data_IF_825988780915
#
_entry.id   IF_825988780915
#
_cell.length_a   1.000
_cell.length_b   1.000
_cell.length_c   1.000
_cell.angle_alpha   90.00
_cell.angle_beta   90.00
_cell.angle_gamma   90.00
#
_symmetry.space_group_name_H-M   'P 1'
#
loop_
_entity.id
_entity.type
_entity.pdbx_description
1 polymer ?
#
# COMPACT_ATOMS: atom_id res chain seq x y z
N UNK A 1 -8.55 27.63 -10.00
CA UNK A 1 -9.28 26.83 -9.36
C UNK A 1 -8.56 25.77 -8.55
N UNK A 2 -7.48 25.61 -8.47
CA UNK A 2 -6.61 24.84 -7.56
C UNK A 2 -6.71 25.18 -6.26
N UNK A 3 -6.43 25.75 -5.76
CA UNK A 3 -5.77 26.34 -4.31
C UNK A 3 -6.81 26.34 -3.03
N UNK A 4 -8.10 26.47 -3.44
CA UNK A 4 -9.50 25.51 -2.76
C UNK A 4 -9.65 24.54 -2.91
N UNK A 5 -9.38 23.52 -3.68
CA UNK A 5 -9.93 22.00 -3.56
C UNK A 5 -8.64 21.72 -2.80
N UNK A 6 -6.96 22.39 -2.93
CA UNK A 6 -6.53 21.71 -2.07
C UNK A 6 -6.64 21.86 -0.78
N UNK A 7 -6.83 23.25 -0.50
CA UNK A 7 -7.28 23.50 1.14
C UNK A 7 -8.70 22.71 1.98
N UNK A 8 -9.49 22.11 0.91
CA UNK A 8 -10.14 21.24 1.06
C UNK A 8 -10.01 19.80 1.46
N UNK A 9 -9.19 19.28 0.45
CA UNK A 9 -8.68 18.02 0.56
C UNK A 9 -8.20 17.99 2.14
N UNK A 10 -7.18 19.02 2.19
CA UNK A 10 -5.82 18.81 3.05
C UNK A 10 -6.82 18.85 5.00
N UNK A 11 -7.92 19.75 4.74
CA UNK A 11 -8.57 19.96 6.07
C UNK A 11 -9.74 18.01 6.05
N UNK A 12 -10.31 17.42 4.95
CA UNK A 12 -10.84 16.27 5.33
C UNK A 12 -9.81 15.20 4.98
N UNK A 13 -8.57 15.45 4.71
CA UNK A 13 -7.31 14.36 5.64
C UNK A 13 -7.43 14.61 6.81
N UNK A 14 -6.70 15.68 7.73
CA UNK A 14 -6.63 15.69 9.16
C UNK A 14 -8.00 15.20 9.86
N UNK A 15 -9.25 15.61 9.21
CA UNK A 15 -10.38 14.86 9.88
C UNK A 15 -10.12 13.54 9.76
N UNK A 16 -10.23 12.60 8.84
CA UNK A 16 -10.11 11.26 8.65
C UNK A 16 -8.99 11.03 9.55
N UNK A 17 -8.00 11.44 9.24
CA UNK A 17 -6.86 11.20 10.29
C UNK A 17 -6.92 10.79 11.40
N UNK A 18 -7.89 11.26 12.08
CA UNK A 18 -8.18 11.71 13.42
C UNK A 18 -8.91 10.77 14.35
N UNK A 19 -10.70 10.59 12.54
CA UNK A 19 -11.91 9.62 13.50
C UNK A 19 -11.60 8.59 12.84
N UNK A 20 -10.83 8.16 11.80
CA UNK A 20 -10.73 6.72 11.69
C UNK A 20 -9.28 5.97 11.89
N UNK A 21 -7.95 7.00 12.31
CA UNK A 21 -6.98 6.04 12.40
C UNK A 21 -6.53 6.84 14.03
N UNK A 22 -6.79 7.87 14.51
CA UNK A 22 -7.09 8.44 15.97
C UNK A 22 -5.85 9.04 16.02
N UNK A 23 -5.37 9.85 15.00
CA UNK A 23 -3.98 10.72 15.11
C UNK A 23 -4.27 12.25 15.01
N UNK A 24 -3.60 12.91 15.69
CA UNK A 24 -3.69 14.30 15.94
C UNK A 24 -2.91 14.96 14.44
N UNK A 25 -1.81 14.41 14.07
CA UNK A 25 -0.91 14.81 13.45
C UNK A 25 0.11 13.23 12.31
N UNK A 26 0.28 13.51 11.50
CA UNK A 26 0.96 13.10 10.34
C UNK A 26 2.54 12.91 10.96
N UNK A 27 3.08 11.77 10.97
CA UNK A 27 4.45 11.62 10.75
C UNK A 27 5.11 12.03 10.05
N UNK A 28 6.57 12.22 9.77
CA UNK A 28 7.31 12.93 8.96
C UNK A 28 7.15 12.00 7.38
N UNK A 29 7.24 12.82 6.53
CA UNK A 29 6.90 12.21 5.42
C UNK A 29 5.49 12.14 4.89
N UNK A 30 4.74 11.48 6.16
CA UNK A 30 3.50 11.22 5.71
C UNK A 30 2.32 12.01 4.94
N UNK A 31 2.13 12.73 5.32
CA UNK A 31 1.66 14.31 4.57
C UNK A 31 1.77 14.25 3.23
N UNK A 32 3.22 14.58 2.79
CA UNK A 32 3.58 14.83 1.39
C UNK A 32 3.77 13.59 0.66
N UNK A 33 3.65 12.62 1.03
CA UNK A 33 3.23 11.25 0.33
C UNK A 33 1.87 11.16 0.30
N UNK A 34 0.95 11.00 1.40
CA UNK A 34 -0.33 11.42 1.32
C UNK A 34 -1.26 12.02 0.06
N UNK A 35 -0.50 13.51 -0.06
CA UNK A 35 -0.91 14.46 -0.96
C UNK A 35 -0.43 14.18 -2.17
N UNK A 36 0.83 13.68 -2.37
CA UNK A 36 1.47 12.71 -3.52
C UNK A 36 0.30 11.86 -4.44
N UNK A 37 0.03 10.59 -3.40
CA UNK A 37 -0.58 9.85 -3.67
C UNK A 37 -2.03 10.46 -4.21
N UNK A 38 -2.81 11.11 -3.49
CA UNK A 38 -3.96 11.75 -4.07
C UNK A 38 -4.01 12.72 -5.40
N UNK A 39 -2.68 12.80 -5.93
CA UNK A 39 -2.56 13.50 -7.16
C UNK A 39 -2.67 12.26 -8.33
N UNK A 40 -2.68 11.18 -7.93
CA UNK A 40 -3.02 9.76 -8.62
C UNK A 40 -1.11 9.36 -9.35
N UNK A 41 -0.53 10.05 -9.13
CA UNK A 41 1.00 10.12 -9.78
C UNK A 41 1.65 8.81 -8.65
N UNK A 42 2.50 7.94 -9.75
CA UNK A 42 3.56 7.00 -8.85
C UNK A 42 4.27 7.43 -8.14
N UNK A 43 4.40 6.28 -6.93
CA UNK A 43 5.53 6.74 -5.30
C UNK A 43 6.06 5.43 -5.56
N UNK A 44 7.38 5.83 -5.08
CA UNK A 44 8.59 4.81 -4.16
C UNK A 44 8.70 4.95 -2.90
N UNK A 45 7.98 4.72 -1.63
CA UNK A 45 8.38 4.78 -0.47
C UNK A 45 8.67 4.21 0.31
N UNK A 46 9.95 4.25 1.03
CA UNK A 46 10.56 3.50 2.06
C UNK A 46 10.66 4.01 3.18
N UNK A 47 9.94 3.18 4.22
CA UNK A 47 9.71 4.12 5.24
C UNK A 47 10.18 2.75 6.35
N UNK A 48 10.72 2.64 7.36
CA UNK A 48 11.11 1.58 8.88
C UNK A 48 9.81 0.98 8.97
N UNK A 49 9.64 0.05 9.68
CA UNK A 49 8.64 -0.84 10.26
C UNK A 49 8.27 0.02 11.06
N UNK A 50 6.83 0.11 11.67
CA UNK A 50 6.50 1.13 12.53
C UNK A 50 6.48 2.79 11.97
N UNK A 51 6.74 3.00 10.88
CA UNK A 51 7.15 4.28 10.34
C UNK A 51 5.81 5.05 9.82
N UNK A 52 4.77 4.13 9.70
CA UNK A 52 3.12 4.22 9.42
C UNK A 52 3.17 3.96 7.79
N UNK A 53 3.52 3.23 6.93
CA UNK A 53 3.57 2.89 5.71
C UNK A 53 2.15 2.67 5.14
N UNK A 54 1.36 1.67 5.84
CA UNK A 54 -0.01 1.34 5.28
C UNK A 54 -1.20 2.83 5.50
N UNK A 55 -0.85 4.07 6.31
CA UNK A 55 -1.47 5.09 6.14
C UNK A 55 -1.36 5.85 4.84
N UNK A 56 0.12 5.97 4.13
CA UNK A 56 0.65 6.81 2.77
C UNK A 56 -0.55 6.07 1.88
N UNK A 57 -1.07 5.36 1.97
CA UNK A 57 -2.46 4.37 0.85
C UNK A 57 -3.90 4.67 1.57
N UNK A 58 -3.83 3.87 3.25
CA UNK A 58 -5.04 3.65 3.67
C UNK A 58 -5.92 5.03 3.31
N UNK A 59 -5.29 6.33 3.88
CA UNK A 59 -6.03 7.35 3.86
C UNK A 59 -6.40 8.33 3.03
N UNK A 60 -5.87 8.09 1.89
CA UNK A 60 -5.99 8.61 0.69
C UNK A 60 -7.20 7.54 0.16
N UNK A 61 -7.32 6.76 0.11
CA UNK A 61 -8.38 5.71 -0.09
C UNK A 61 -9.77 6.28 -0.07
N UNK A 62 -9.92 6.84 1.36
CA UNK A 62 -11.10 7.24 1.71
C UNK A 62 -11.48 8.42 1.09
N UNK A 63 -10.57 9.11 0.45
CA UNK A 63 -11.03 10.47 0.01
C UNK A 63 -11.76 10.25 -1.40
N UNK A 64 -10.59 9.79 -2.06
CA UNK A 64 -11.07 8.74 -3.70
C UNK A 64 -12.48 7.77 -3.42
N UNK A 65 -12.98 8.55 -5.07
CA UNK A 65 -14.06 8.26 -5.03
C UNK A 65 -14.61 6.71 -5.74
N UNK A 66 -13.55 6.07 -5.73
CA UNK A 66 -13.20 4.19 -6.64
C UNK A 66 -12.42 3.58 -5.31
N UNK A 67 -11.97 2.13 -5.78
CA UNK A 67 -11.59 1.54 -5.46
C UNK A 67 -9.81 1.53 -5.12
N UNK A 68 -9.51 0.96 -4.06
CA UNK A 68 -7.70 1.31 -3.48
C UNK A 68 -7.75 -0.18 -3.44
N UNK A 69 -6.51 -0.51 -4.43
CA UNK A 69 -6.04 -2.35 -4.76
C UNK A 69 -5.44 -2.36 -3.86
N UNK A 70 -4.90 -3.31 -2.67
CA UNK A 70 -3.28 -3.57 -1.96
C UNK A 70 -2.72 -4.83 -2.62
N UNK A 71 -2.05 -5.01 -2.85
CA UNK A 71 -1.15 -6.26 -2.95
C UNK A 71 -0.31 -6.04 -2.11
N UNK A 72 -0.20 -7.34 -1.11
CA UNK A 72 0.31 -7.90 0.21
C UNK A 72 0.84 -8.97 0.11
N UNK A 73 1.83 -9.62 0.21
CA UNK A 73 2.83 -11.35 0.45
C UNK A 73 2.09 -11.81 1.32
N UNK A 74 1.94 -11.78 2.44
CA UNK A 74 1.76 -12.26 3.96
C UNK A 74 0.09 -12.21 3.80
N UNK A 75 -1.03 -13.43 3.96
CA UNK A 75 -1.70 -13.40 4.24
C UNK A 75 -2.50 -13.46 6.04
N UNK A 76 -1.69 -13.43 6.80
CA UNK A 76 -1.97 -13.65 8.33
C UNK A 76 -2.05 -11.70 8.31
N UNK A 77 -0.98 -11.03 7.75
CA UNK A 77 -0.76 -9.45 7.62
C UNK A 77 -2.05 -9.09 7.32
N UNK A 78 -2.20 -9.27 5.66
CA UNK A 78 -4.20 -8.85 5.12
C UNK A 78 -4.81 -8.49 6.02
N UNK A 79 -5.33 -9.86 6.68
CA UNK A 79 -6.21 -10.25 7.67
C UNK A 79 -6.11 -9.08 8.57
N UNK A 80 -4.88 -9.02 9.87
CA UNK A 80 -5.09 -8.12 11.28
C UNK A 80 -4.81 -6.49 10.18
N UNK A 81 -4.54 -5.94 9.14
CA UNK A 81 -5.12 -5.30 8.12
C UNK A 81 -6.29 -4.65 8.29
N UNK A 82 -7.03 -5.33 7.69
CA UNK A 82 -8.69 -5.03 7.28
C UNK A 82 -9.22 -5.52 8.55
N UNK A 83 -9.15 -6.53 9.45
CA UNK A 83 -9.71 -6.25 10.93
C UNK A 83 -9.64 -5.20 11.25
N UNK A 84 -8.26 -4.67 11.68
CA UNK A 84 -8.40 -3.14 11.94
C UNK A 84 -8.64 -1.71 11.42
N UNK A 85 -8.93 -1.97 10.04
CA UNK A 85 -9.51 -0.94 9.37
C UNK A 85 -11.13 -1.11 9.38
N UNK A 86 -11.72 -2.45 9.65
CA UNK A 86 -13.01 -2.47 9.83
C UNK A 86 -13.55 -2.37 11.26
N UNK A 87 -12.39 -2.66 12.54
CA UNK A 87 -12.58 -1.75 13.94
C UNK A 87 -12.15 -0.35 13.66
N UNK A 88 -12.10 0.48 12.62
CA UNK A 88 -11.89 2.29 12.51
C UNK A 88 -13.39 2.42 11.99
N UNK A 89 -13.89 1.51 11.16
CA UNK A 89 -15.39 1.80 10.93
C UNK A 89 -14.89 1.53 9.04
N UNK A 90 -13.76 1.66 8.18
CA UNK A 90 -13.19 1.79 7.08
C UNK A 90 -13.98 0.03 6.67
N UNK A 91 -14.49 0.33 5.51
CA UNK A 91 -14.91 -0.68 4.40
C UNK A 91 -13.76 -1.50 4.04
N UNK A 92 -13.20 -2.14 4.58
CA UNK A 92 -12.01 -2.89 3.43
C UNK A 92 -12.61 -4.82 3.54
N UNK A 93 -11.88 -5.27 3.07
CA UNK A 93 -12.24 -6.82 2.31
C UNK A 93 -10.76 -7.07 2.35
N UNK A 94 -10.35 -8.67 1.85
CA UNK A 94 -9.30 -9.91 1.75
C UNK A 94 -9.95 -10.86 0.98
N UNK A 95 -8.60 -10.52 -0.62
CA UNK A 95 -8.61 -12.02 -1.20
C UNK A 95 -7.59 -12.33 -1.29
N UNK A 96 -7.74 -13.77 -0.69
CA UNK A 96 -6.50 -14.73 -0.71
C UNK A 96 -6.87 -16.13 -0.72
N UNK A 97 -6.12 -17.19 -0.55
CA UNK A 97 -6.60 -18.80 -0.95
C UNK A 97 -6.71 -19.13 0.28
N UNK A 98 -6.98 -18.59 1.68
CA UNK A 98 -7.47 -19.24 2.60
C UNK A 98 -8.91 -19.14 2.35
N UNK A 99 -9.61 -18.36 1.58
CA UNK A 99 -10.82 -18.20 2.06
C UNK A 99 -11.59 -19.23 1.14
N UNK A 100 -13.26 -19.64 1.84
CA UNK A 100 -14.26 -20.48 0.87
C UNK A 100 -14.94 -19.51 0.04
N UNK A 101 -15.65 -20.44 -1.29
CA UNK A 101 -16.77 -19.83 -2.26
C UNK A 101 -17.18 -18.87 -1.87
N UNK A 102 -17.69 -19.07 -0.88
CA UNK A 102 -19.68 -18.77 -0.41
C UNK A 102 -18.56 -17.18 0.21
N UNK A 103 -17.25 -17.29 0.88
CA UNK A 103 -16.97 -15.83 0.92
C UNK A 103 -16.32 -15.08 0.37
N UNK A 104 -15.56 -15.77 -0.85
CA UNK A 104 -15.00 -15.31 -2.07
C UNK A 104 -16.73 -14.21 -2.90
N UNK A 105 -17.93 -14.96 -2.83
CA UNK A 105 -18.96 -14.49 -3.39
C UNK A 105 -19.74 -13.47 -2.42
N UNK A 106 -19.81 -13.53 -1.67
CA UNK A 106 -20.10 -12.78 -0.60
C UNK A 106 -18.83 -11.22 -0.87
N UNK A 107 -17.89 -11.37 -0.79
CA UNK A 107 -16.96 -10.05 -0.90
C UNK A 107 -17.25 -9.42 -2.19
N UNK A 108 -17.22 -10.47 -3.38
CA UNK A 108 -17.61 -10.03 -4.74
C UNK A 108 -18.93 -9.19 -4.78
N UNK A 109 -19.80 -9.29 -4.29
CA UNK A 109 -21.26 -9.12 -4.29
C UNK A 109 -20.91 -7.62 -3.44
N UNK A 110 -20.28 -7.46 -2.80
CA UNK A 110 -20.33 -6.17 -1.37
C UNK A 110 -19.29 -5.09 -2.85
N UNK A 111 -18.40 -5.73 -3.31
CA UNK A 111 -17.52 -4.56 -4.49
C UNK A 111 -18.61 -4.38 -5.52
N UNK A 112 -19.22 -5.18 -5.89
CA UNK A 112 -20.43 -4.79 -6.81
C UNK A 112 -21.61 -4.05 -6.57
N UNK A 113 -21.49 -3.80 -5.10
CA UNK A 113 -22.31 -2.82 -4.55
C UNK A 113 -21.46 -1.56 -4.40
N UNK A 114 -20.64 -1.65 -4.46
CA UNK A 114 -19.74 -0.32 -4.05
C UNK A 114 -19.21 0.36 -2.56
N UNK A 115 -19.41 -1.20 -2.03
CA UNK A 115 -19.34 -1.18 -0.52
C UNK A 115 -17.93 -1.24 0.25
N UNK A 116 -17.28 -1.83 -0.76
CA UNK A 116 -15.85 -2.32 -0.31
C UNK A 116 -14.36 -0.59 -0.69
N UNK A 117 -14.17 -0.09 -0.15
CA UNK A 117 -12.80 1.24 -0.22
C UNK A 117 -11.71 0.66 -0.93
N UNK A 118 -11.29 -0.32 0.16
CA UNK A 118 -10.22 -0.65 0.05
C UNK A 118 -9.99 -2.11 0.06
N UNK A 119 -9.37 -3.05 -1.02
CA UNK A 119 -9.25 -4.47 -1.54
C UNK A 119 -7.96 -4.86 -0.85
N UNK A 120 -7.32 -6.07 -0.29
CA UNK A 120 -6.56 -6.61 -0.24
C UNK A 120 -6.54 -7.82 -0.75
N UNK A 121 -5.31 -7.80 -1.66
CA UNK A 121 -4.98 -9.23 -2.59
C UNK A 121 -3.80 -9.52 -2.46
N UNK A 122 -3.76 -11.15 -2.93
CA UNK A 122 -2.48 -11.79 -2.46
C UNK A 122 -1.82 -11.94 -3.94
N UNK A 123 -0.77 -11.67 -4.22
CA UNK A 123 -0.20 -11.81 -5.55
C UNK A 123 -0.73 -12.78 -6.53
N UNK A 124 -0.52 -13.89 -5.92
CA UNK A 124 -1.15 -15.32 -6.86
C UNK A 124 -2.11 -15.56 -7.89
N UNK A 125 -3.44 -13.92 -6.52
CA UNK A 125 -5.04 -14.22 -7.42
C UNK A 125 -4.59 -13.44 -8.71
N UNK A 126 -3.91 -12.23 -8.32
CA UNK A 126 -3.98 -11.26 -9.93
C UNK A 126 -3.32 -11.68 -10.92
N UNK A 127 -2.33 -12.78 -10.61
CA UNK A 127 -1.59 -13.98 -11.86
C UNK A 127 -3.01 -14.63 -12.21
N UNK A 128 -4.26 -14.70 -11.67
CA UNK A 128 -5.52 -15.52 -12.62
C UNK A 128 -5.99 -14.45 -13.56
N UNK A 129 -6.32 -14.36 -15.07
CA UNK A 129 -6.83 -13.46 -16.03
C UNK A 129 -8.23 -12.84 -15.66
N UNK A 130 -8.95 -14.46 -15.25
CA UNK A 130 -10.52 -13.73 -14.81
C UNK A 130 -10.59 -13.22 -13.60
N UNK A 131 -10.11 -13.09 -13.10
CA UNK A 131 -10.05 -12.40 -11.19
C UNK A 131 -9.24 -10.73 -12.05
N UNK A 132 -8.44 -10.63 -12.80
CA UNK A 132 -8.11 -9.45 -13.03
C UNK A 132 -9.22 -8.80 -14.42
N UNK A 133 -9.98 -9.56 -15.15
CA UNK A 133 -10.90 -8.96 -15.59
C UNK A 133 -12.11 -8.28 -14.56
N UNK A 134 -12.27 -9.08 -13.90
CA UNK A 134 -13.57 -9.22 -12.53
C UNK A 134 -12.59 -7.40 -12.33
N UNK A 135 -11.66 -7.07 -11.52
CA UNK A 135 -11.58 -6.56 -11.39
C UNK A 135 -11.34 -4.87 -12.42
N UNK A 136 -11.20 -5.03 -14.00
CA UNK A 136 -11.80 -4.17 -14.68
C UNK A 136 -12.98 -3.67 -14.43
N UNK A 137 -14.21 -4.06 -14.13
CA UNK A 137 -15.55 -3.86 -13.77
C UNK A 137 -15.33 -2.67 -12.77
N UNK A 138 -14.22 -2.41 -12.10
CA UNK A 138 -14.17 -1.40 -10.90
C UNK A 138 -13.81 0.04 -11.17
N UNK A 139 -13.48 1.06 -10.91
CA UNK A 139 -12.90 2.36 -11.05
C UNK A 139 -11.76 2.30 -9.89
N UNK A 140 -10.65 1.45 -10.07
CA UNK A 140 -9.38 1.39 -9.43
C UNK A 140 -8.86 3.06 -9.52
N UNK A 141 -8.11 3.48 -8.43
CA UNK A 141 -7.87 5.05 -8.03
C UNK A 141 -6.29 4.90 -7.70
N UNK A 142 -5.88 3.74 -7.05
CA UNK A 142 -4.85 3.75 -6.33
C UNK A 142 -4.35 2.28 -6.46
N UNK A 143 -3.25 1.80 -7.02
CA UNK A 143 -2.63 0.25 -6.63
C UNK A 143 -1.23 0.62 -5.55
N UNK A 144 -1.40 -0.39 -4.14
CA UNK A 144 -0.43 -0.31 -3.72
C UNK A 144 0.05 -1.57 -3.68
N UNK A 145 1.36 -1.50 -3.20
CA UNK A 145 2.32 -2.79 -3.69
C UNK A 145 2.91 -2.49 -2.62
N UNK A 146 2.44 -3.57 -1.51
CA UNK A 146 2.88 -3.63 0.01
C UNK A 146 4.64 -4.22 0.09
N UNK A 147 5.19 -4.68 0.64
CA UNK A 147 6.60 -5.30 0.94
C UNK A 147 7.38 -5.12 -0.81
N UNK A 148 7.48 -4.16 -1.61
CA UNK A 148 7.83 -4.01 -2.86
C UNK A 148 9.08 -4.72 -2.85
N UNK A 149 9.96 -4.97 -2.49
CA UNK A 149 11.21 -5.60 -2.47
C UNK A 149 11.03 -6.63 -2.78
N UNK A 150 10.18 -7.62 -2.32
CA UNK A 150 9.95 -8.65 -2.87
C UNK A 150 9.74 -8.76 -4.31
N UNK A 151 9.55 -7.75 -5.12
CA UNK A 151 9.82 -7.91 -6.87
C UNK A 151 11.07 -8.52 -7.24
N UNK A 152 12.14 -7.84 -6.14
CA UNK A 152 13.50 -7.84 -6.64
C UNK A 152 14.50 -9.31 -6.25
N UNK A 153 14.92 -10.10 -6.89
CA UNK A 153 15.73 -11.10 -6.87
C UNK A 153 16.88 -10.87 -5.76
N UNK A 154 17.26 -9.61 -5.96
CA UNK A 154 18.46 -9.15 -4.91
C UNK A 154 17.60 -8.36 -3.87
N UNK A 155 16.37 -8.56 -3.29
CA UNK A 155 15.69 -8.24 -2.27
C UNK A 155 15.81 -9.52 -1.38
N UNK A 156 15.82 -9.40 -0.40
CA UNK A 156 15.44 -10.25 1.14
C UNK A 156 14.80 -11.28 0.72
N UNK A 157 13.61 -11.59 0.31
CA UNK A 157 12.34 -12.07 0.32
C UNK A 157 11.37 -12.01 -1.04
N UNK A 158 12.63 -12.34 -2.25
CA UNK A 158 12.19 -12.68 -3.68
C UNK A 158 11.08 -13.53 -3.52
N UNK A 159 9.95 -13.00 -4.06
CA UNK A 159 8.44 -13.76 -5.14
C UNK A 159 8.13 -13.60 -5.70
N UNK A 160 8.65 -14.87 -6.70
CA UNK A 160 7.97 -14.76 -8.04
C UNK A 160 6.93 -14.41 -8.35
N UNK A 161 5.82 -14.56 -7.57
CA UNK A 161 4.51 -13.99 -7.80
C UNK A 161 3.89 -12.47 -8.36
N UNK A 162 5.70 -12.04 -7.79
CA UNK A 162 5.04 -10.60 -7.36
C UNK A 162 5.61 -10.08 -9.33
N UNK A 163 6.17 -10.88 -10.07
CA UNK A 163 6.62 -10.36 -11.35
C UNK A 163 5.08 -10.39 -12.25
N UNK A 164 4.22 -11.01 -11.86
CA UNK A 164 2.95 -10.73 -12.32
C UNK A 164 2.63 -9.41 -12.51
N UNK A 165 2.84 -8.85 -11.36
CA UNK A 165 1.99 -7.33 -10.91
C UNK A 165 2.56 -6.42 -12.11
N UNK A 166 4.05 -6.61 -12.86
CA UNK A 166 3.94 -6.15 -14.57
C UNK A 166 2.70 -5.56 -14.90
N UNK A 167 1.72 -6.75 -15.12
CA UNK A 167 0.31 -6.32 -16.00
C UNK A 167 -0.57 -5.28 -15.31
N UNK A 168 -0.68 -5.29 -14.06
CA UNK A 168 -1.62 -4.20 -13.32
C UNK A 168 -1.59 -2.61 -14.46
N UNK A 169 -0.14 -2.25 -14.67
CA UNK A 169 -0.45 -1.08 -15.71
C UNK A 169 -1.09 -1.01 -17.09
N UNK A 170 -1.36 -2.36 -17.34
CA UNK A 170 -2.44 -2.46 -18.78
C UNK A 170 -3.48 -2.23 -18.36
N UNK A 171 -3.67 -3.31 -17.32
CA UNK A 171 -5.22 -3.97 -16.90
C UNK A 171 -5.71 -2.59 -16.27
N UNK A 172 -5.14 -1.38 -15.60
CA UNK A 172 -5.61 0.12 -15.01
C UNK A 172 -4.86 1.13 -15.22
N UNK A 173 -4.85 1.28 -16.48
CA UNK A 173 -4.08 2.51 -16.95
C UNK A 173 -3.86 3.92 -16.41
N UNK A 174 -5.06 4.24 -15.68
CA UNK A 174 -5.11 5.54 -14.66
C UNK A 174 -4.92 5.38 -13.29
N UNK A 175 -4.88 4.23 -12.86
CA UNK A 175 -4.45 4.48 -11.40
C UNK A 175 -2.96 4.87 -10.99
N UNK A 176 -3.20 5.26 -10.18
CA UNK A 176 -1.80 5.52 -9.75
C UNK A 176 -1.35 4.47 -8.83
N UNK A 177 0.51 3.79 -9.13
CA UNK A 177 0.96 3.07 -8.51
C UNK A 177 1.94 3.58 -7.29
N UNK A 178 1.76 3.06 -6.04
CA UNK A 178 2.62 3.37 -4.81
C UNK A 178 2.94 2.05 -4.38
N UNK A 179 4.75 1.84 -4.61
CA UNK A 179 5.34 0.69 -3.89
C UNK A 179 5.65 1.26 -2.71
N UNK A 180 5.36 0.39 -1.45
CA UNK A 180 6.46 0.55 -0.23
C UNK A 180 6.76 -0.44 0.30
N UNK A 181 7.81 -0.08 1.37
CA UNK A 181 8.29 -1.47 1.61
C UNK A 181 9.36 -0.42 2.61
N UNK A 182 9.72 -1.31 3.65
CA UNK A 182 11.22 -1.23 4.52
C UNK A 182 12.19 -1.37 4.17
N UNK A 183 12.68 -1.84 3.16
CA UNK A 183 13.97 -1.86 2.87
C UNK A 183 14.37 -2.16 1.73
N UNK A 184 15.10 -1.10 1.23
CA UNK A 184 15.54 -1.21 -0.67
C UNK A 184 16.89 -0.87 -0.98
N UNK A 185 17.68 -1.46 -1.19
CA UNK A 185 19.39 -0.89 -1.93
C UNK A 185 18.56 -0.22 -2.93
N UNK A 186 20.20 0.48 -3.39
CA UNK A 186 19.57 1.14 -4.83
C UNK A 186 19.24 0.46 -5.52
N UNK A 187 19.86 -0.78 -5.81
CA UNK A 187 19.40 -2.00 -7.02
C UNK A 187 17.51 -2.31 -7.02
N UNK A 188 17.91 -2.72 -5.53
CA UNK A 188 16.19 -3.29 -5.21
C UNK A 188 14.99 -2.19 -5.82
N UNK A 189 15.36 -1.02 -5.35
CA UNK A 189 14.90 0.32 -6.45
C UNK A 189 14.78 0.83 -7.74
N UNK A 190 15.28 0.27 -7.88
CA UNK A 190 15.91 0.24 -9.29
C UNK A 190 14.89 -0.74 -10.09
N UNK A 191 14.74 -1.92 -9.63
CA UNK A 191 14.30 -3.32 -10.20
C UNK A 191 12.65 -3.10 -9.86
N UNK A 192 11.77 -2.44 -8.57
CA UNK A 192 10.51 -1.93 -7.98
C UNK A 192 10.55 -0.84 -9.12
N UNK A 193 11.07 -0.34 -9.43
CA UNK A 193 10.53 0.87 -10.63
C UNK A 193 10.16 -0.11 -12.15
N UNK A 194 11.44 -0.93 -12.47
CA UNK A 194 10.88 -1.39 -13.82
C UNK A 194 10.13 -2.13 -13.91
N UNK A 195 9.98 -3.27 -13.28
CA UNK A 195 9.24 -4.27 -12.73
C UNK A 195 7.48 -4.02 -12.75
N UNK A 196 7.47 -3.20 -12.04
CA UNK A 196 6.01 -2.39 -11.37
C UNK A 196 5.71 -1.45 -13.00
N UNK A 197 6.77 -1.10 -13.86
CA UNK A 197 6.63 -0.08 -14.64
C UNK A 197 5.97 1.53 -13.88
N UNK A 198 6.88 2.09 -12.90
CA UNK A 198 6.26 3.06 -11.97
C UNK A 198 6.61 4.40 -13.32
N UNK A 199 5.82 5.50 -13.48
CA UNK A 199 5.68 6.05 -14.57
C UNK A 199 6.15 7.90 -13.47
N UNK A 200 8.14 8.26 -14.14
CA UNK A 200 8.55 9.44 -13.12
C UNK A 200 7.80 9.55 -11.57
N UNK A 201 8.06 8.48 -10.67
CA UNK A 201 7.74 8.01 -9.60
C UNK A 201 8.49 9.19 -8.60
N UNK A 202 7.39 9.89 -7.88
CA UNK A 202 8.26 10.27 -6.62
C UNK A 202 9.11 9.30 -5.54
N UNK A 203 10.47 9.63 -4.85
CA UNK A 203 10.39 8.43 -4.46
C UNK A 203 11.22 9.34 -2.83
N UNK A 204 10.15 8.69 -1.81
CA UNK A 204 10.57 9.23 -0.54
C UNK A 204 10.83 8.28 0.26
N UNK A 205 12.17 8.52 1.07
CA UNK A 205 12.78 8.07 2.06
C UNK A 205 13.27 8.25 3.14
N UNK A 206 12.43 7.68 4.22
CA UNK A 206 12.62 8.25 5.43
C UNK A 206 14.09 7.86 6.16
N UNK A 207 14.20 8.59 7.50
CA UNK A 207 15.35 8.19 8.08
C UNK A 207 15.44 6.48 8.99
N UNK A 208 16.13 6.31 8.79
CA UNK A 208 16.13 4.33 9.28
C UNK A 208 16.88 4.62 10.78
N UNK A 209 17.38 5.95 11.28
CA UNK A 209 17.79 6.51 12.22
C UNK A 209 16.79 6.68 13.12
N UNK A 210 16.49 5.81 14.52
CA UNK A 210 15.59 5.83 15.52
C UNK A 210 16.10 6.66 16.60
N UNK A 211 16.04 8.09 16.68
CA UNK A 211 16.88 8.85 17.52
C UNK A 211 16.35 8.19 19.14
N UNK A 212 15.55 7.62 19.62
CA UNK A 212 15.26 7.05 20.46
C UNK A 212 15.85 5.34 21.21
N UNK A 213 16.44 5.29 20.14
CA UNK A 213 17.21 4.02 20.11
C UNK A 213 19.03 4.22 20.04
N UNK A 214 19.86 4.15 21.08
CA UNK A 214 21.20 4.25 21.14
C UNK A 214 21.87 3.02 21.64
N UNK A 215 22.86 2.23 20.31
CA UNK A 215 23.23 1.42 20.19
C UNK A 215 24.90 1.48 20.54
N UNK A 216 25.37 0.73 21.19
CA UNK A 216 27.00 1.20 21.96
C UNK A 216 27.22 -0.27 21.91
N UNK A 217 28.44 -0.07 21.01
CA UNK A 217 29.58 -1.23 21.03
C UNK A 217 30.68 -1.81 21.27
N UNK A 218 30.62 -2.51 22.62
CA UNK A 218 32.07 -2.67 23.46
C UNK A 218 32.33 -4.08 23.33
N UNK A 219 33.96 -3.93 23.05
CA UNK A 219 34.62 -5.29 23.13
C UNK A 219 34.15 -6.06 24.03
N UNK A 220 34.22 -6.96 23.31
CA UNK A 220 34.09 -8.50 24.48
C UNK A 220 35.11 -8.69 25.05
N UNK A 221 34.97 -8.42 26.39
CA UNK A 221 35.95 -9.29 27.60
C UNK A 221 35.43 -10.42 28.09
N UNK A 222 36.76 -11.19 27.76
CA UNK A 222 36.62 -12.44 27.85
C UNK A 222 35.40 -13.34 28.46
N UNK A 223 35.04 -14.08 27.27
CA UNK A 223 33.88 -15.27 27.10
C UNK A 223 35.01 -16.14 27.69
N UNK A 224 34.49 -16.85 28.52
CA UNK A 224 35.18 -18.30 29.73
C UNK A 224 34.04 -19.16 28.93
#
# INVERSE_FOLDING_TARGET
>A
MGILTIQKSAKQLAEALKNYFGFDRFLPLQEEIVHHVLTGQDALVLMPTGGGKSLCYQLPALVFDGLTLVVSPLIALMKDQVDGLKSNGIAAEFLNSSLTGDEVSQINARLQRGEVKILYVAPERLAIGSFREFLREFKINCIAVDEAHCISQWGHDFRPDYLSLKNLRDDFPSAGVVAVTATATPRVRQDIVEHLRLKDPAVFISSFNRSNLHYDIRPKDNAF
#
